data_IF_421653637965
#
_entry.id   IF_421653637965
#
_cell.length_a   1.000
_cell.length_b   1.000
_cell.length_c   1.000
_cell.angle_alpha   90.00
_cell.angle_beta   90.00
_cell.angle_gamma   90.00
#
_symmetry.space_group_name_H-M   'P 1'
#
loop_
_entity.id
_entity.type
_entity.pdbx_description
1 polymer ?
#
# COMPACT_ATOMS: atom_id res chain seq x y z
N UNK A 1 -38.79 35.76 35.00
CA UNK A 1 -38.92 36.72 34.03
C UNK A 1 -38.76 36.81 32.71
N UNK A 2 -39.88 37.28 32.13
CA UNK A 2 -39.82 37.46 30.69
C UNK A 2 -39.80 36.58 29.43
N UNK A 3 -40.55 36.11 28.13
CA UNK A 3 -42.25 36.72 27.88
C UNK A 3 -42.24 35.94 27.11
N UNK A 4 -43.71 35.43 26.72
CA UNK A 4 -44.78 35.06 25.57
C UNK A 4 -43.83 34.57 24.11
N UNK A 5 -44.51 33.93 23.70
CA UNK A 5 -45.86 33.75 22.73
C UNK A 5 -46.03 32.52 22.51
N UNK A 6 -47.29 31.92 22.45
CA UNK A 6 -48.12 30.76 22.06
C UNK A 6 -48.90 31.23 20.21
N UNK A 7 -48.27 30.50 19.44
CA UNK A 7 -49.72 30.05 18.36
C UNK A 7 -48.89 28.47 18.26
N UNK A 8 -50.31 28.15 18.31
CA UNK A 8 -51.02 27.20 17.52
C UNK A 8 -51.16 26.76 16.11
N UNK A 9 -50.84 25.22 16.13
CA UNK A 9 -51.58 24.47 16.06
C UNK A 9 -52.68 23.86 14.35
N UNK A 10 -52.26 23.31 13.48
CA UNK A 10 -52.83 22.70 12.88
C UNK A 10 -52.51 21.39 11.58
N UNK A 11 -52.22 20.47 12.28
CA UNK A 11 -53.24 19.73 11.73
C UNK A 11 -52.52 19.22 9.89
N UNK A 12 -51.93 17.03 10.29
CA UNK A 12 -52.42 16.77 9.00
C UNK A 12 -51.96 16.47 8.14
N UNK A 13 -50.28 15.47 7.45
CA UNK A 13 -50.72 14.63 6.58
C UNK A 13 -49.44 13.87 7.03
N UNK A 14 -50.04 11.83 7.01
CA UNK A 14 -49.48 11.01 7.07
C UNK A 14 -49.25 10.93 5.43
N UNK A 15 -47.30 11.16 5.08
CA UNK A 15 -47.01 10.70 3.74
C UNK A 15 -45.68 9.83 4.28
N UNK A 16 -46.27 8.58 4.18
CA UNK A 16 -45.09 7.24 4.05
C UNK A 16 -43.87 7.42 4.00
N UNK A 17 -43.60 6.82 4.91
CA UNK A 17 -42.02 5.80 4.55
C UNK A 17 -41.51 6.16 3.36
N UNK A 18 -40.66 5.93 3.42
CA UNK A 18 -39.56 6.60 2.00
C UNK A 18 -38.51 6.46 2.31
N UNK A 19 -38.52 5.10 2.19
CA UNK A 19 -36.68 4.59 1.55
C UNK A 19 -35.96 4.61 2.68
N UNK A 20 -35.10 3.99 3.26
CA UNK A 20 -33.77 3.48 3.97
C UNK A 20 -32.73 4.31 2.79
N UNK A 21 -32.15 5.19 3.34
CA UNK A 21 -30.97 5.94 2.55
C UNK A 21 -30.00 4.63 2.49
N UNK A 22 -29.99 4.14 1.22
CA UNK A 22 -28.91 2.84 0.58
C UNK A 22 -27.96 3.87 0.43
N UNK A 23 -27.35 4.69 0.88
CA UNK A 23 -26.05 4.97 0.71
C UNK A 23 -25.14 4.16 -0.69
N UNK A 24 -25.96 4.09 -1.83
CA UNK A 24 -25.07 3.34 -2.71
C UNK A 24 -23.56 3.78 -2.95
N UNK A 25 -22.80 2.80 -2.50
CA UNK A 25 -21.42 3.08 -2.28
C UNK A 25 -21.29 3.33 -4.09
N UNK A 26 -20.60 4.16 -4.36
CA UNK A 26 -19.89 4.60 -5.93
C UNK A 26 -19.30 3.01 -5.96
N UNK A 27 -19.55 2.77 -6.71
CA UNK A 27 -19.08 1.37 -7.66
C UNK A 27 -18.08 2.58 -8.39
N UNK A 28 -17.10 3.04 -8.41
CA UNK A 28 -16.04 3.14 -9.50
C UNK A 28 -16.02 2.11 -10.01
N UNK A 29 -16.77 2.39 -10.90
CA UNK A 29 -16.36 1.74 -12.70
C UNK A 29 -14.87 1.81 -12.85
N UNK A 30 -13.62 1.51 -12.18
CA UNK A 30 -12.56 1.69 -12.86
C UNK A 30 -12.00 0.44 -13.59
N UNK A 31 -12.33 0.83 -14.85
CA UNK A 31 -11.65 -0.18 -16.01
C UNK A 31 -10.51 -0.11 -16.64
N UNK A 32 -9.47 -0.09 -15.52
CA UNK A 32 -7.76 0.38 -15.70
C UNK A 32 -7.41 -0.82 -14.53
N UNK A 33 -7.68 -1.71 -14.23
CA UNK A 33 -7.21 -2.79 -13.14
C UNK A 33 -7.13 -4.09 -13.88
N UNK A 34 -7.54 -4.50 -15.12
CA UNK A 34 -7.72 -5.62 -15.72
C UNK A 34 -6.12 -6.07 -15.95
N UNK A 35 -5.03 -5.17 -16.10
CA UNK A 35 -3.70 -5.06 -16.15
C UNK A 35 -2.95 -4.77 -15.34
N UNK A 36 -3.49 -4.60 -14.38
CA UNK A 36 -2.35 -4.43 -13.32
C UNK A 36 -2.19 -5.59 -12.53
N UNK A 37 -1.17 -6.02 -12.44
CA UNK A 37 -0.36 -7.02 -10.86
C UNK A 37 -0.59 -6.59 -9.90
N UNK A 38 -1.16 -7.58 -8.83
CA UNK A 38 -1.40 -7.40 -7.42
C UNK A 38 -0.41 -7.76 -6.46
N UNK A 39 0.57 -7.07 -6.21
CA UNK A 39 1.82 -7.56 -5.24
C UNK A 39 1.73 -7.27 -3.90
N UNK A 40 2.54 -8.03 -2.91
CA UNK A 40 2.59 -7.50 -1.76
C UNK A 40 4.14 -7.13 -1.17
N UNK A 41 4.28 -6.31 -1.17
CA UNK A 41 5.68 -5.75 -0.10
C UNK A 41 5.42 -5.90 1.50
N UNK A 42 6.54 -6.40 1.69
CA UNK A 42 7.10 -6.42 3.15
C UNK A 42 8.88 -6.23 3.25
N UNK A 43 8.57 -4.76 4.22
CA UNK A 43 9.25 -4.65 5.13
C UNK A 43 9.97 -4.96 6.50
N UNK A 44 11.44 -5.18 6.32
CA UNK A 44 11.80 -5.98 8.07
C UNK A 44 13.16 -5.26 8.06
N UNK A 45 13.25 -4.95 9.59
CA UNK A 45 14.23 -5.14 9.79
C UNK A 45 14.69 -5.68 11.55
N UNK A 46 16.00 -6.70 11.42
CA UNK A 46 16.19 -7.52 12.18
C UNK A 46 15.00 -8.15 12.39
N UNK A 47 14.23 -9.44 11.41
CA UNK A 47 13.35 -9.81 11.24
C UNK A 47 12.26 -9.83 11.73
N UNK A 48 12.06 -8.15 12.05
CA UNK A 48 10.17 -7.25 12.54
C UNK A 48 10.09 -7.10 11.14
N UNK A 49 8.81 -7.18 11.06
CA UNK A 49 8.13 -6.71 10.39
C UNK A 49 7.76 -5.22 10.69
N UNK A 50 8.24 -4.12 9.81
CA UNK A 50 7.96 -2.50 10.17
C UNK A 50 6.73 -1.93 8.91
N UNK A 51 6.73 -2.38 7.88
CA UNK A 51 5.61 -2.11 7.08
C UNK A 51 5.45 -3.05 5.65
N UNK A 52 4.03 -3.09 5.35
CA UNK A 52 3.79 -3.92 5.20
C UNK A 52 2.39 -3.55 3.85
N UNK A 53 2.86 -3.97 2.45
CA UNK A 53 1.52 -2.89 1.33
C UNK A 53 1.30 -3.45 0.14
N UNK A 54 0.18 -3.75 0.05
CA UNK A 54 -0.48 -4.44 -1.53
C UNK A 54 -0.66 -3.23 -1.94
N UNK A 55 0.18 -3.51 -3.58
CA UNK A 55 0.11 -2.49 -4.52
C UNK A 55 -0.08 -3.16 -5.60
N UNK A 56 -0.99 -2.48 -6.92
CA UNK A 56 -0.96 -2.45 -7.83
C UNK A 56 -0.65 -1.75 -8.68
N UNK A 57 0.57 -2.46 -9.67
CA UNK A 57 1.54 -2.38 -10.39
C UNK A 57 1.26 -2.74 -11.88
N UNK A 58 2.18 -2.17 -12.43
CA UNK A 58 1.54 -2.46 -14.34
C UNK A 58 2.63 -3.19 -14.28
N UNK A 59 1.99 -4.31 -15.61
CA UNK A 59 2.61 -5.33 -16.15
C UNK A 59 4.00 -4.88 -16.46
N UNK A 60 5.17 -5.66 -16.46
CA UNK A 60 6.57 -5.75 -17.16
C UNK A 60 7.10 -4.14 -15.91
N UNK A 61 6.74 -4.35 -15.07
CA UNK A 61 7.87 -3.27 -14.14
C UNK A 61 8.71 -4.13 -12.98
N UNK A 62 9.89 -3.60 -13.50
CA UNK A 62 10.92 -4.30 -12.50
C UNK A 62 10.97 -3.79 -10.67
N UNK A 63 11.13 -4.79 -10.22
CA UNK A 63 11.36 -4.06 -8.88
C UNK A 63 11.48 -3.05 -8.12
N UNK A 64 12.73 -2.77 -8.60
CA UNK A 64 13.62 -1.37 -8.58
C UNK A 64 12.42 -0.45 -8.37
N UNK A 65 12.16 -0.01 -10.00
CA UNK A 65 10.81 0.43 -9.95
C UNK A 65 9.57 0.16 -9.40
N UNK A 66 9.30 -0.56 -9.05
CA UNK A 66 8.37 -0.56 -7.66
C UNK A 66 8.49 0.51 -6.37
N UNK A 67 9.57 -0.15 -5.89
CA UNK A 67 10.27 0.60 -4.78
C UNK A 67 10.52 1.92 -4.90
N UNK A 68 11.47 2.48 -6.33
CA UNK A 68 11.33 3.65 -5.45
C UNK A 68 10.21 4.40 -6.27
N UNK A 69 8.96 4.28 -6.61
CA UNK A 69 7.27 4.80 -6.81
C UNK A 69 6.40 4.45 -5.65
N UNK A 70 7.09 4.07 -4.80
CA UNK A 70 6.02 3.95 -3.67
C UNK A 70 7.34 3.95 -1.69
N UNK A 71 8.01 4.09 -2.25
CA UNK A 71 9.31 4.15 -1.41
C UNK A 71 10.22 5.10 -1.28
N UNK A 72 10.72 5.61 -0.31
CA UNK A 72 11.79 6.62 -0.52
C UNK A 72 13.49 5.49 -0.28
N UNK A 73 13.60 5.52 -1.44
CA UNK A 73 14.53 4.24 -2.24
C UNK A 73 16.01 5.21 -2.01
N UNK A 74 17.25 4.70 -0.96
CA UNK A 74 18.38 5.14 -1.27
C UNK A 74 18.81 4.43 -1.84
N UNK A 75 20.31 4.60 -2.95
CA UNK A 75 21.06 3.96 -3.63
C UNK A 75 22.36 4.10 -2.95
N UNK A 76 23.39 2.87 -2.99
CA UNK A 76 25.04 2.73 -3.35
C UNK A 76 24.97 2.20 -4.74
N UNK A 77 25.55 3.09 -5.44
CA UNK A 77 25.73 2.28 -6.85
C UNK A 77 24.34 1.52 -7.48
N UNK A 78 24.97 0.00 -7.84
CA UNK A 78 23.60 -0.52 -8.34
C UNK A 78 22.92 -1.59 -7.00
N UNK A 79 23.24 -1.22 -5.77
CA UNK A 79 22.45 -1.77 -4.73
C UNK A 79 21.26 -1.02 -4.08
N UNK A 80 20.56 -0.88 -3.29
CA UNK A 80 19.76 -0.45 -2.61
C UNK A 80 20.48 0.04 -1.25
N UNK A 81 21.12 1.05 -0.81
CA UNK A 81 21.51 1.55 0.55
C UNK A 81 20.58 1.96 1.72
N UNK A 82 19.11 2.29 1.24
CA UNK A 82 18.34 2.49 2.01
C UNK A 82 17.04 2.71 1.42
N UNK A 83 15.92 2.00 2.65
CA UNK A 83 14.49 2.23 2.39
C UNK A 83 13.81 2.92 3.63
N UNK A 84 12.87 4.09 3.04
CA UNK A 84 12.36 4.65 4.34
C UNK A 84 13.19 5.61 5.40
N UNK A 85 14.06 5.62 5.19
CA UNK A 85 15.35 6.04 6.08
C UNK A 85 16.09 4.88 6.79
N UNK A 86 15.82 4.19 7.02
CA UNK A 86 16.20 2.15 7.49
C UNK A 86 17.79 1.97 6.24
N UNK A 87 19.08 2.23 7.13
CA UNK A 87 20.01 2.89 5.98
C UNK A 87 20.65 1.25 6.42
N UNK A 88 21.82 0.76 5.12
CA UNK A 88 22.55 -0.26 5.38
C UNK A 88 23.61 0.35 6.22
N UNK A 89 24.16 -0.47 7.09
CA UNK A 89 25.56 -0.64 8.11
C UNK A 89 26.92 -1.29 7.74
N UNK A 90 27.34 -1.08 6.08
CA UNK A 90 28.43 -1.87 5.89
C UNK A 90 29.49 -2.18 7.18
N UNK A 91 29.78 -1.69 8.15
CA UNK A 91 30.85 -1.24 9.17
C UNK A 91 30.07 -2.50 9.86
N UNK A 92 28.98 -3.04 10.20
CA UNK A 92 27.96 -4.07 10.88
C UNK A 92 28.07 -4.85 10.27
N UNK A 93 28.13 -5.15 9.09
CA UNK A 93 27.80 -6.03 7.64
C UNK A 93 25.98 -5.80 8.09
N UNK A 94 25.22 -5.04 8.05
CA UNK A 94 23.91 -5.10 7.70
C UNK A 94 23.60 -4.40 6.53
N UNK A 95 22.41 -5.60 5.78
CA UNK A 95 22.21 -5.12 3.94
C UNK A 95 20.98 -5.14 4.02
N UNK A 96 20.37 -4.97 3.23
CA UNK A 96 19.39 -5.02 2.24
C UNK A 96 19.71 -6.25 1.52
N UNK A 97 18.83 -6.98 1.59
CA UNK A 97 18.24 -8.30 0.71
C UNK A 97 16.86 -8.49 0.45
N UNK A 98 16.76 -9.15 -0.24
CA UNK A 98 15.17 -9.67 -0.84
C UNK A 98 14.84 -11.27 -1.17
N UNK A 99 13.93 -11.12 -0.94
CA UNK A 99 13.16 -12.82 -1.44
C UNK A 99 11.92 -12.31 -2.06
N UNK A 100 11.53 -13.01 -3.25
CA UNK A 100 10.42 -13.45 -3.66
C UNK A 100 9.80 -14.38 -3.84
N UNK A 101 8.38 -14.75 -3.01
CA UNK A 101 7.74 -15.78 -2.52
C UNK A 101 8.16 -16.77 -1.72
N UNK A 102 9.58 -16.03 -0.95
CA UNK A 102 10.46 -16.61 0.17
C UNK A 102 11.58 -17.37 -0.18
N UNK A 103 11.85 -16.86 -1.35
CA UNK A 103 13.22 -17.33 -1.84
C UNK A 103 13.85 -16.28 -2.86
N UNK A 104 15.17 -15.97 -2.11
CA UNK A 104 15.76 -15.10 -2.79
C UNK A 104 16.50 -15.58 -4.45
N UNK A 105 15.89 -14.51 -5.28
CA UNK A 105 16.23 -14.10 -6.62
C UNK A 105 17.57 -14.68 -6.94
N UNK A 106 18.11 -15.45 -8.13
CA UNK A 106 19.43 -14.73 -8.51
C UNK A 106 20.22 -13.61 -9.44
N UNK A 107 18.99 -12.75 -9.85
CA UNK A 107 19.26 -11.24 -10.04
C UNK A 107 18.83 -10.34 -9.08
N UNK A 108 19.23 -9.18 -9.28
CA UNK A 108 18.85 -8.09 -8.56
C UNK A 108 17.51 -6.97 -9.07
N UNK A 109 17.32 -6.23 -8.27
CA UNK A 109 15.81 -6.05 -8.15
C UNK A 109 15.50 -5.03 -9.45
N UNK A 110 16.77 -4.15 -10.07
CA UNK A 110 16.68 -3.86 -11.55
C UNK A 110 15.83 -5.24 -12.66
N UNK A 111 16.50 -5.89 -12.55
CA UNK A 111 16.24 -7.36 -13.43
C UNK A 111 15.13 -8.02 -13.10
N UNK A 112 14.70 -7.81 -11.76
CA UNK A 112 13.40 -9.02 -11.35
C UNK A 112 11.95 -8.05 -12.07
N UNK A 113 11.60 -8.50 -12.88
CA UNK A 113 10.18 -8.15 -13.72
C UNK A 113 9.51 -8.86 -12.67
N UNK A 114 7.75 -8.18 -11.91
CA UNK A 114 7.27 -8.92 -11.23
C UNK A 114 6.07 -9.60 -11.51
N UNK A 115 5.61 -10.31 -11.11
CA UNK A 115 4.89 -11.57 -11.44
C UNK A 115 3.18 -10.86 -10.56
N UNK A 116 2.39 -11.23 -11.15
CA UNK A 116 1.01 -11.27 -10.18
C UNK A 116 0.78 -12.14 -9.10
N UNK A 117 0.52 -11.95 -7.97
CA UNK A 117 0.14 -11.96 -6.71
C UNK A 117 2.21 -12.41 -6.09
N UNK A 118 2.93 -12.05 -6.65
CA UNK A 118 4.03 -11.82 -5.90
C UNK A 118 4.30 -10.91 -4.81
N UNK A 119 4.74 -12.44 -3.74
CA UNK A 119 5.23 -11.34 -2.39
C UNK A 119 6.55 -11.38 -2.24
N UNK A 120 6.86 -10.00 -2.23
CA UNK A 120 8.46 -9.51 -1.86
C UNK A 120 8.89 -9.25 -0.74
N UNK A 121 9.64 -10.20 0.41
CA UNK A 121 10.06 -9.35 1.65
C UNK A 121 11.50 -8.62 1.30
N UNK A 122 11.47 -7.46 1.47
CA UNK A 122 13.25 -6.91 2.05
C UNK A 122 13.47 -6.75 3.68
N UNK A 123 14.16 -6.89 3.75
CA UNK A 123 15.33 -7.52 4.81
C UNK A 123 16.53 -6.97 4.86
N UNK A 124 16.34 -5.89 6.03
CA UNK A 124 17.37 -5.12 6.47
C UNK A 124 18.61 -5.83 7.29
N UNK A 125 19.26 -6.96 7.56
CA UNK A 125 19.70 -7.94 8.26
C UNK A 125 21.15 -8.09 8.12
N UNK A 126 21.34 -8.68 9.33
CA UNK A 126 23.59 -8.69 9.28
C UNK A 126 23.55 -9.49 8.42
N UNK A 127 24.67 -9.89 7.87
CA UNK A 127 24.63 -11.24 6.98
C UNK A 127 26.31 -11.81 8.01
#
# INVERSE_FOLDING_TARGET
>A
MKKFVRAILLMGAIFLLGACGQKAEQKETKKDDADKLSVTIILKEDDKEFDKKELKVKKDESLQTVMEVNYKVDMDKDFVSGIDGHQQDASASKYWLYDVNGKQPDVGAVEYFLKDGDIVTWKLNKL
#
